data_IF_341185396146
#
_entry.id   IF_341185396146
#
_cell.length_a   1.000
_cell.length_b   1.000
_cell.length_c   1.000
_cell.angle_alpha   90.00
_cell.angle_beta   90.00
_cell.angle_gamma   90.00
#
_symmetry.space_group_name_H-M   'P 1'
#
loop_
_entity.id
_entity.type
_entity.pdbx_description
1 polymer ?
#
# COMPACT_ATOMS: atom_id res chain seq x y z
N UNK A 1 -0.09 17.93 -19.23
CA UNK A 1 -0.56 16.94 -18.38
C UNK A 1 -0.69 15.37 -19.84
N UNK A 2 -0.66 15.52 -20.44
CA UNK A 2 -1.62 15.02 -21.84
C UNK A 2 -0.77 13.73 -22.23
N UNK A 3 0.18 13.85 -21.82
CA UNK A 3 1.01 12.58 -22.55
C UNK A 3 -0.03 11.20 -22.14
N UNK A 4 -0.09 10.72 -23.43
CA UNK A 4 -0.90 9.14 -22.75
C UNK A 4 -0.08 7.96 -23.33
N UNK A 5 -0.49 7.39 -22.33
CA UNK A 5 0.73 6.03 -21.63
C UNK A 5 0.20 4.56 -22.14
N UNK A 6 0.44 3.75 -22.47
CA UNK A 6 -0.34 2.33 -22.25
C UNK A 6 -0.53 1.54 -21.09
N UNK A 7 -1.93 1.42 -21.10
CA UNK A 7 -1.57 0.64 -19.84
C UNK A 7 -1.37 -1.05 -19.75
N UNK A 8 -1.46 -1.35 -18.45
CA UNK A 8 -1.69 -2.91 -18.94
C UNK A 8 -1.98 -4.15 -19.69
N UNK A 9 -3.08 -3.32 -20.25
CA UNK A 9 -4.16 -4.59 -21.40
C UNK A 9 -4.15 -3.30 -22.93
N UNK A 10 -3.14 -2.73 -22.65
CA UNK A 10 -3.14 -1.73 -24.04
C UNK A 10 -3.46 -0.56 -24.13
N UNK A 11 -4.47 -0.24 -23.21
CA UNK A 11 -5.48 0.81 -23.78
C UNK A 11 -4.46 2.25 -23.85
N UNK A 12 -5.15 3.53 -23.53
CA UNK A 12 -4.37 4.71 -23.89
C UNK A 12 -4.73 5.39 -22.70
N UNK A 13 -4.09 5.66 -21.28
CA UNK A 13 -4.77 6.33 -20.33
C UNK A 13 -3.26 7.46 -20.28
N UNK A 14 -4.18 8.36 -19.49
CA UNK A 14 -3.15 9.37 -18.96
C UNK A 14 -2.38 9.20 -18.18
N UNK A 15 -1.08 9.40 -18.08
CA UNK A 15 -0.20 9.45 -17.63
C UNK A 15 -0.10 9.82 -16.22
N UNK A 16 -1.10 10.67 -15.77
CA UNK A 16 -1.09 10.90 -14.47
C UNK A 16 -1.75 10.10 -13.66
N UNK A 17 -2.68 9.38 -14.81
CA UNK A 17 -3.23 8.22 -14.13
C UNK A 17 -2.37 6.80 -13.25
N UNK A 18 -1.78 6.80 -14.34
CA UNK A 18 -1.00 5.46 -14.12
C UNK A 18 -0.25 5.89 -13.11
N UNK A 19 0.77 7.41 -12.68
CA UNK A 19 1.64 7.13 -11.72
C UNK A 19 0.40 7.82 -10.21
N UNK A 20 -0.61 8.00 -10.77
CA UNK A 20 -1.41 7.82 -9.43
C UNK A 20 -1.96 6.62 -8.60
N UNK A 21 -1.92 5.66 -9.65
CA UNK A 21 -2.57 4.14 -9.45
C UNK A 21 -0.92 3.48 -8.81
N UNK A 22 0.15 3.87 -9.25
CA UNK A 22 1.20 3.15 -8.61
C UNK A 22 1.08 3.68 -7.04
N UNK A 23 1.53 5.03 -6.92
CA UNK A 23 1.44 5.82 -5.76
C UNK A 23 0.52 5.11 -4.93
N UNK A 24 -1.06 4.57 -5.10
CA UNK A 24 -1.48 4.30 -4.51
C UNK A 24 -1.46 2.90 -4.40
N UNK A 25 -0.98 1.97 -5.04
CA UNK A 25 -0.74 1.20 -4.52
C UNK A 25 0.67 0.67 -3.86
N UNK A 26 1.91 2.01 -3.72
CA UNK A 26 2.49 1.98 -2.92
C UNK A 26 2.20 2.26 -1.48
N UNK A 27 1.28 3.15 -1.43
CA UNK A 27 0.18 3.63 -0.15
C UNK A 27 0.02 2.39 0.61
N UNK A 28 -0.96 1.51 -0.06
CA UNK A 28 -2.09 0.29 0.34
C UNK A 28 -0.46 -0.34 0.62
N UNK A 29 0.21 -1.03 -0.38
CA UNK A 29 1.17 -1.82 0.38
C UNK A 29 2.01 -1.62 1.65
N UNK A 30 2.59 -0.24 1.92
CA UNK A 30 3.11 0.60 2.89
C UNK A 30 1.90 0.40 4.16
N UNK A 31 0.73 0.90 3.82
CA UNK A 31 -0.35 0.92 5.30
C UNK A 31 -0.25 -0.60 5.55
N UNK A 32 -0.47 -1.49 4.55
CA UNK A 32 -0.70 -2.87 5.16
C UNK A 32 0.53 -3.53 5.76
N UNK A 33 1.81 -3.35 5.29
CA UNK A 33 2.97 -3.69 6.50
C UNK A 33 3.20 -3.07 7.41
N UNK A 34 2.83 -1.71 7.61
CA UNK A 34 2.71 -0.97 8.72
C UNK A 34 1.57 -1.54 9.97
N UNK A 35 0.70 -2.21 9.48
CA UNK A 35 -0.32 -2.98 10.04
C UNK A 35 -0.03 -3.93 10.32
N UNK A 36 0.52 -4.75 9.90
CA UNK A 36 0.82 -6.18 10.13
C UNK A 36 1.82 -6.20 11.50
N UNK A 37 3.14 -5.32 10.85
CA UNK A 37 3.64 -5.18 11.86
C UNK A 37 3.80 -4.69 13.44
N UNK A 38 2.58 -3.70 12.88
CA UNK A 38 2.00 -3.00 14.50
C UNK A 38 1.02 -4.15 15.51
N UNK A 39 0.35 -4.73 14.54
CA UNK A 39 -0.17 -5.81 15.56
C UNK A 39 0.77 -6.82 15.65
N UNK A 40 1.43 -7.12 15.12
CA UNK A 40 2.67 -8.47 15.65
C UNK A 40 3.20 -7.60 17.33
N UNK A 41 3.26 -6.36 17.14
CA UNK A 41 3.86 -6.14 18.32
C UNK A 41 3.02 -5.88 19.28
N UNK A 42 1.75 -5.11 19.30
CA UNK A 42 0.45 -5.47 20.05
C UNK A 42 0.51 -6.65 20.31
N UNK A 43 0.46 -7.90 19.67
CA UNK A 43 -0.24 -9.16 20.54
C UNK A 43 1.49 -9.51 21.46
N UNK A 44 2.54 -9.12 20.87
CA UNK A 44 3.48 -9.33 21.85
C UNK A 44 3.07 -8.56 23.67
N UNK A 45 2.72 -7.48 23.34
CA UNK A 45 2.79 -6.53 24.63
C UNK A 45 1.18 -7.37 25.23
N UNK A 46 0.55 -7.77 24.76
CA UNK A 46 -0.69 -8.24 24.96
C UNK A 46 0.03 -9.70 26.08
N UNK A 47 0.37 -10.46 25.32
CA UNK A 47 0.96 -12.04 26.33
C UNK A 47 1.92 -10.97 27.15
N UNK A 48 2.59 -9.86 27.23
CA UNK A 48 3.32 -9.65 28.29
C UNK A 48 2.42 -8.88 29.58
N UNK A 49 1.45 -8.70 29.35
CA UNK A 49 0.63 -7.89 30.13
C UNK A 49 -0.24 -8.69 30.70
N UNK A 50 -1.09 -9.85 29.93
CA UNK A 50 -1.41 -11.48 30.61
C UNK A 50 -0.52 -11.81 31.21
N UNK A 51 0.64 -11.89 31.23
CA UNK A 51 1.48 -13.04 31.77
C UNK A 51 2.14 -12.96 33.68
N UNK A 52 1.29 -11.28 33.44
CA UNK A 52 1.70 -10.47 35.00
C UNK A 52 0.84 -11.20 35.54
#
# INVERSE_FOLDING_TARGET
MDRLVDDYVGDKIPLWEKIMDRQGTVCCAWKKTAFEEGLKVGIRLMMEVYSL
#
